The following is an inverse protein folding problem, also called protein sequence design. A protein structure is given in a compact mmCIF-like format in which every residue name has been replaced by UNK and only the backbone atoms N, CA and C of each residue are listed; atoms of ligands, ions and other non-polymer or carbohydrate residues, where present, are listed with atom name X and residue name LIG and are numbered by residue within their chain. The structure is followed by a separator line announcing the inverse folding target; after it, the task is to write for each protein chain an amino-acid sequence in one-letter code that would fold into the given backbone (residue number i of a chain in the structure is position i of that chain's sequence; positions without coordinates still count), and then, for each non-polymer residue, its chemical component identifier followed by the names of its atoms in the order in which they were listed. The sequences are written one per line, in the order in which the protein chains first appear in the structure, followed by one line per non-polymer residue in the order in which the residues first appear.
data_IF_561720226128
#
_entry.id   IF_561720226128
#
_cell.length_a   1.000
_cell.length_b   1.000
_cell.length_c   1.000
_cell.angle_alpha   90.00
_cell.angle_beta   90.00
_cell.angle_gamma   90.00
#
_symmetry.space_group_name_H-M   'P 1'
#
loop_
_entity.id
_entity.type
_entity.pdbx_description
1 polymer ?
#
# COMPACT_ATOMS: atom_id res chain seq x y z
N UNK A 1 -13.32 -20.68 -3.00
CA UNK A 1 -13.63 -20.55 -3.36
C UNK A 1 -14.54 -21.16 -3.88
N UNK A 2 -14.64 -20.91 -4.57
CA UNK A 2 -15.19 -21.03 -4.75
C UNK A 2 -15.16 -20.84 -4.51
N UNK A 3 -16.04 -20.10 -5.56
CA UNK A 3 -16.92 -19.56 -5.24
C UNK A 3 -16.69 -18.99 -4.80
N UNK A 4 -17.83 -18.49 -5.64
CA UNK A 4 -18.45 -17.43 -4.48
C UNK A 4 -17.58 -17.26 -3.30
N UNK A 5 -16.86 -18.39 -2.74
CA UNK A 5 -15.73 -18.19 -1.68
C UNK A 5 -14.46 -17.69 -2.13
N UNK A 6 -14.85 -16.72 -2.00
CA UNK A 6 -12.87 -15.66 -2.28
C UNK A 6 -12.37 -16.05 -1.25
N UNK A 7 -11.16 -16.71 -1.49
CA UNK A 7 -10.23 -17.43 -1.08
C UNK A 7 -8.83 -15.51 -0.65
N UNK A 8 -9.67 -15.17 0.16
CA UNK A 8 -8.59 -14.05 0.79
C UNK A 8 -7.09 -14.18 0.38
N UNK A 9 -6.59 -14.95 0.90
CA UNK A 9 -5.33 -15.15 0.14
C UNK A 9 -5.09 -15.38 -1.30
N UNK A 10 -5.69 -15.67 -2.16
CA UNK A 10 -5.60 -15.68 -3.30
C UNK A 10 -5.69 -14.09 -3.93
N UNK A 11 -6.53 -13.85 -3.56
CA UNK A 11 -7.03 -12.27 -4.10
C UNK A 11 -6.25 -11.03 -3.73
N UNK A 12 -5.32 -11.57 -2.55
CA UNK A 12 -4.42 -10.78 -2.24
C UNK A 12 -2.94 -11.14 -2.50
N UNK A 13 -2.73 -12.26 -3.39
CA UNK A 13 -1.58 -13.16 -3.97
C UNK A 13 -1.41 -12.07 -5.19
N UNK A 14 0.10 -11.82 -5.28
CA UNK A 14 0.52 -10.73 -6.30
C UNK A 14 -0.15 -11.57 -7.84
N UNK A 15 -0.27 -11.02 -9.04
CA UNK A 15 -0.59 -12.08 -10.02
C UNK A 15 0.83 -12.17 -10.40
N UNK A 16 1.21 -13.28 -11.28
CA UNK A 16 2.13 -13.18 -12.26
C UNK A 16 2.16 -12.36 -13.49
N UNK A 17 2.09 -11.37 -12.91
CA UNK A 17 2.50 -9.94 -14.06
C UNK A 17 3.89 -9.64 -13.80
N UNK A 18 4.21 -8.52 -15.26
CA UNK A 18 5.04 -7.57 -14.77
C UNK A 18 4.52 -6.75 -14.31
N UNK A 19 3.29 -6.06 -13.65
CA UNK A 19 3.21 -4.39 -13.37
C UNK A 19 3.56 -4.06 -12.39
N UNK A 20 4.16 -2.77 -12.22
CA UNK A 20 4.30 -2.22 -11.49
C UNK A 20 2.87 -2.68 -9.76
N UNK A 21 4.18 -2.77 -8.25
CA UNK A 21 2.80 -2.88 -7.42
C UNK A 21 2.79 -1.41 -6.64
N UNK A 22 1.41 -1.52 -6.22
CA UNK A 22 1.63 0.03 -5.26
C UNK A 22 0.71 -0.75 -4.06
N UNK A 23 1.22 -0.35 -3.11
CA UNK A 23 0.85 -1.00 -1.50
C UNK A 23 0.39 0.03 -0.99
N UNK A 24 -0.50 0.17 -0.04
CA UNK A 24 -1.08 1.22 0.06
C UNK A 24 -1.27 0.70 2.04
N UNK A 25 -1.22 0.64 3.28
CA UNK A 25 -1.65 0.76 4.49
C UNK A 25 -1.82 1.59 5.18
N UNK A 26 -2.51 1.19 6.49
CA UNK A 26 -2.71 1.54 7.59
C UNK A 26 -3.01 0.98 8.51
N UNK A 27 -3.02 1.83 10.06
CA UNK A 27 -4.10 1.48 11.27
C UNK A 27 -3.11 0.08 11.77
N UNK A 28 -4.01 -0.92 12.51
CA UNK A 28 -3.18 -1.72 13.27
C UNK A 28 -3.11 -3.55 12.06
N UNK A 29 -3.76 -3.18 10.79
CA UNK A 29 -3.82 -3.91 9.91
C UNK A 29 -2.61 -4.51 9.22
N UNK A 30 -1.46 -4.34 9.91
CA UNK A 30 -0.27 -4.04 9.12
C UNK A 30 0.97 -5.32 8.92
N UNK A 31 0.22 -6.17 9.75
CA UNK A 31 1.14 -7.29 9.68
C UNK A 31 1.02 -8.13 8.26
N UNK A 32 -0.10 -8.26 7.81
CA UNK A 32 -0.63 -8.93 6.61
C UNK A 32 0.51 -8.58 5.47
N UNK A 33 0.19 -6.68 5.64
CA UNK A 33 1.00 -6.24 4.87
C UNK A 33 2.57 -6.12 4.45
N UNK A 34 2.91 -6.40 5.72
CA UNK A 34 4.52 -6.96 5.96
C UNK A 34 4.55 -8.21 5.47
N UNK A 35 4.17 -8.96 5.85
CA UNK A 35 4.59 -10.46 5.23
C UNK A 35 4.43 -10.67 3.77
N UNK A 36 3.37 -9.55 3.18
CA UNK A 36 3.64 -9.93 1.70
C UNK A 36 4.60 -8.95 0.54
N UNK A 37 5.19 -7.78 1.45
CA UNK A 37 6.38 -7.49 0.96
C UNK A 37 7.38 -8.45 1.67
N UNK A 38 7.17 -9.04 2.66
CA UNK A 38 8.89 -10.05 3.04
C UNK A 38 8.36 -10.87 1.63
N UNK A 39 7.13 -11.39 1.54
CA UNK A 39 6.93 -12.74 0.19
C UNK A 39 7.75 -12.25 -0.73
N UNK A 40 7.42 -11.34 -1.32
CA UNK A 40 7.33 -10.72 -2.85
C UNK A 40 9.25 -10.20 -2.84
N UNK A 41 9.54 -9.78 -1.68
CA UNK A 41 11.19 -9.13 -1.89
C UNK A 41 11.96 -10.37 -1.39
N UNK A 42 11.50 -10.75 -0.44
CA UNK A 42 12.61 -11.67 -0.13
C UNK A 42 12.82 -13.42 -0.61
N UNK A 43 11.32 -13.65 -0.44
CA UNK A 43 11.35 -15.24 -0.84
C UNK A 43 11.14 -15.16 -2.46
N UNK A 44 10.01 -14.73 -3.18
CA UNK A 44 10.22 -14.65 -4.47
C UNK A 44 10.89 -14.40 -5.21
N UNK A 45 11.97 -12.62 -4.70
CA UNK A 45 13.23 -12.10 -5.21
C UNK A 45 12.46 -11.52 -6.38
N UNK A 46 11.22 -10.85 -6.35
CA UNK A 46 10.77 -10.18 -7.55
C UNK A 46 11.40 -8.69 -7.95
N UNK A 47 11.50 -8.81 -8.95
CA UNK A 47 12.52 -7.41 -10.01
C UNK A 47 11.39 -6.34 -10.24
N UNK A 48 9.81 -7.13 -9.87
CA UNK A 48 8.88 -5.89 -10.17
C UNK A 48 9.01 -4.29 -9.60
N UNK A 49 9.11 -3.21 -9.95
CA UNK A 49 8.88 -2.29 -9.27
C UNK A 49 7.72 -2.12 -7.69
N UNK A 50 8.17 -1.75 -7.14
CA UNK A 50 6.91 -1.78 -5.74
C UNK A 50 7.46 -0.77 -4.44
N UNK A 51 6.06 0.11 -4.55
CA UNK A 51 5.96 1.01 -3.59
C UNK A 51 4.97 1.40 -2.67
N UNK A 52 5.36 1.00 -1.19
CA UNK A 52 4.47 0.99 0.08
C UNK A 52 4.24 2.58 0.72
N UNK A 53 2.98 2.84 0.16
CA UNK A 53 2.40 4.01 0.60
C UNK A 53 1.48 4.07 2.43
N UNK A 54 2.23 4.23 3.21
CA UNK A 54 1.56 4.22 4.75
C UNK A 54 0.77 5.26 5.32
N UNK A 55 -0.51 5.30 5.60
CA UNK A 55 -1.33 6.14 6.36
C UNK A 55 -1.71 5.82 7.34
N UNK A 56 -1.23 7.12 8.76
CA UNK A 56 -1.26 6.94 10.07
C UNK A 56 -1.53 8.29 10.64
N UNK A 57 -2.07 8.74 11.54
CA UNK A 57 -2.40 9.58 11.97
C UNK A 57 -1.30 10.42 12.58
N UNK A 58 -0.35 9.93 13.54
CA UNK A 58 0.78 10.06 14.23
C UNK A 58 1.69 9.05 14.14
N UNK A 59 3.10 9.72 14.92
CA UNK A 59 4.28 8.65 14.54
C UNK A 59 3.58 7.39 15.84
N UNK A 60 3.29 7.57 16.36
CA UNK A 60 2.95 6.69 18.02
C UNK A 60 1.58 5.32 17.12
N UNK A 61 1.42 5.50 15.69
CA UNK A 61 0.41 4.79 15.28
C UNK A 61 1.05 4.08 14.61
N UNK A 62 2.47 3.82 14.14
CA UNK A 62 3.24 2.81 13.19
C UNK A 62 4.09 1.69 13.15
N UNK A 63 4.06 1.17 12.81
CA UNK A 63 4.39 -0.03 12.92
C UNK A 63 5.19 -0.99 12.35
N UNK A 64 6.82 -1.13 12.39
CA UNK A 64 7.69 -2.19 11.41
C UNK A 64 8.45 -1.32 10.77
N UNK A 65 8.04 -0.01 11.17
CA UNK A 65 9.19 1.01 10.62
C UNK A 65 10.73 0.44 9.99
N UNK A 66 11.66 -0.11 11.16
CA UNK A 66 12.10 -0.61 10.88
C UNK A 66 12.25 -1.84 9.63
N UNK A 67 11.38 -2.60 9.72
CA UNK A 67 11.44 -3.80 8.65
C UNK A 67 11.61 -3.32 7.63
N UNK A 68 10.21 -1.81 7.13
CA UNK A 68 10.31 -1.22 5.58
C UNK A 68 11.62 -0.48 5.59
N UNK A 69 12.50 0.47 6.41
CA UNK A 69 13.38 0.54 6.43
C UNK A 69 14.28 -0.19 5.55
N UNK A 70 14.46 -1.62 6.04
CA UNK A 70 15.50 -2.28 5.75
C UNK A 70 14.89 -2.91 4.66
N UNK A 71 13.89 -2.96 3.79
CA UNK A 71 13.58 -3.39 2.30
C UNK A 71 13.94 -2.43 1.69
N UNK A 72 13.42 -1.26 2.04
CA UNK A 72 13.92 -0.35 0.80
C UNK A 72 15.91 -0.08 0.66
N UNK A 73 16.31 -0.12 1.85
CA UNK A 73 17.28 -0.43 1.60
C UNK A 73 18.38 -1.40 0.91
N UNK A 74 17.88 -2.70 1.20
CA UNK A 74 18.14 -4.16 0.41
C UNK A 74 17.68 -4.17 -0.66
N UNK A 75 16.57 -3.35 -1.51
CA UNK A 75 15.93 -3.60 -2.64
C UNK A 75 15.93 -2.45 -3.29
N UNK A 76 16.23 -2.03 -4.70
CA UNK A 76 16.44 -1.08 -5.35
C UNK A 76 14.83 -0.79 -6.15
N UNK A 77 13.93 -2.11 -6.15
CA UNK A 77 13.24 -2.28 -6.73
C UNK A 77 12.01 -1.79 -5.93
N UNK A 78 12.09 -1.51 -4.37
CA UNK A 78 11.49 -0.91 -3.57
C UNK A 78 11.70 0.22 -2.86
N UNK A 79 10.76 1.26 -2.94
CA UNK A 79 10.54 2.34 -1.65
C UNK A 79 8.96 2.92 -0.89
N UNK A 80 9.05 3.27 0.13
CA UNK A 80 8.22 3.22 0.86
C UNK A 80 8.21 4.69 1.48
N UNK A 81 6.49 5.26 1.75
CA UNK A 81 6.57 6.62 1.95
C UNK A 81 5.58 6.89 3.30
N UNK A 82 5.61 7.80 3.70
CA UNK A 82 4.84 7.81 4.97
C UNK A 82 4.10 8.96 5.12
N UNK A 83 2.75 9.31 5.33
CA UNK A 83 2.24 10.33 5.27
C UNK A 83 0.72 10.17 6.87
N UNK A 84 1.29 11.09 7.31
CA UNK A 84 0.59 11.32 8.85
C UNK A 84 -0.98 12.30 8.41
N UNK A 85 -1.62 12.14 9.00
CA UNK A 85 -2.65 13.22 8.61
C UNK A 85 -2.90 14.04 9.88
N UNK A 86 -2.64 13.45 11.03
CA UNK A 86 -2.51 14.30 12.45
C UNK A 86 -1.54 14.24 12.94
N UNK A 87 -0.28 14.87 12.62
CA UNK A 87 1.20 14.74 13.34
C UNK A 87 1.17 15.61 14.44
N UNK A 88 1.57 15.19 15.48
CA UNK A 88 1.57 15.57 16.74
C UNK A 88 2.87 16.44 17.57
N UNK A 89 2.84 17.98 18.18
CA UNK A 89 4.02 18.22 18.21
C UNK A 89 5.46 17.50 18.93
N UNK A 90 5.09 16.22 19.34
CA UNK A 90 6.18 15.61 19.91
C UNK A 90 7.01 14.54 18.53
N UNK A 91 6.32 14.80 17.48
CA UNK A 91 6.53 14.30 16.58
C UNK A 91 7.99 14.58 15.57
N UNK A 92 7.56 15.59 15.87
CA UNK A 92 8.86 16.47 14.76
C UNK A 92 8.30 16.60 13.50
N UNK A 93 7.32 16.34 12.85
CA UNK A 93 7.15 15.97 11.54
C UNK A 93 7.54 16.50 10.68
N UNK A 94 8.31 16.24 9.68
CA UNK A 94 8.42 17.28 8.18
C UNK A 94 8.36 16.64 7.34
N UNK A 95 7.49 15.37 7.20
CA UNK A 95 7.48 14.58 5.80
C UNK A 95 6.18 14.68 5.04
N UNK A 96 5.07 13.89 5.10
CA UNK A 96 4.12 14.46 4.08
C UNK A 96 3.37 14.16 4.96
N UNK A 97 2.08 15.30 4.75
CA UNK A 97 1.33 15.31 5.88
C UNK A 97 -0.23 15.23 4.74
N UNK A 98 -1.09 15.07 5.29
CA UNK A 98 -2.73 14.64 4.57
C UNK A 98 -2.78 13.14 4.69
N UNK A 99 -3.99 12.73 4.35
CA UNK A 99 -5.03 11.41 3.85
C UNK A 99 -4.14 10.68 2.61
N UNK A 100 -4.11 9.36 3.11
CA UNK A 100 -2.71 8.53 2.27
C UNK A 100 -3.28 8.76 0.87
N UNK A 101 -4.88 8.70 0.61
CA UNK A 101 -5.36 8.70 -0.69
C UNK A 101 -4.72 9.63 -1.71
N UNK A 102 -5.22 11.10 -0.88
CA UNK A 102 -4.84 12.32 -1.24
C UNK A 102 -3.13 12.73 -1.92
N UNK A 103 -2.46 12.04 -0.74
CA UNK A 103 -0.46 12.13 -0.88
C UNK A 103 -0.55 11.45 -2.35
N UNK A 104 -1.03 9.77 -2.43
CA UNK A 104 -0.63 9.35 -3.29
C UNK A 104 -0.68 9.75 -4.66
N UNK A 105 -2.23 10.06 -4.60
CA UNK A 105 -2.37 10.98 -5.90
C UNK A 105 -1.08 12.35 -6.28
N UNK A 106 -1.05 13.00 -5.23
CA UNK A 106 -0.16 13.98 -5.50
C UNK A 106 1.19 13.79 -5.54
N UNK A 107 1.63 13.02 -4.99
CA UNK A 107 3.07 12.98 -4.68
C UNK A 107 3.55 11.76 -6.17
N UNK A 108 2.44 10.92 -6.45
CA UNK A 108 2.70 9.78 -7.37
C UNK A 108 2.28 9.44 -8.53
N UNK A 109 0.64 9.27 -8.60
CA UNK A 109 0.12 8.72 -9.64
C UNK A 109 -0.58 9.61 -10.04
N UNK A 110 -0.61 11.06 -9.69
CA UNK A 110 -0.90 12.44 -11.17
C UNK A 110 -0.13 12.73 -12.28
N UNK A 111 1.25 12.33 -11.88
CA UNK A 111 2.41 12.38 -12.79
C UNK A 111 2.79 11.13 -13.52
N UNK A 112 2.02 9.67 -13.12
CA UNK A 112 2.68 8.85 -13.76
C UNK A 112 1.91 8.53 -14.98
N UNK A 113 2.73 7.70 -15.55
CA UNK A 113 2.61 7.98 -17.57
C UNK A 113 0.92 6.79 -17.45
N UNK A 114 1.08 5.69 -16.61
CA UNK A 114 0.12 4.96 -16.57
C UNK A 114 -0.76 4.07 -15.70
N UNK A 115 -1.17 4.92 -14.76
CA UNK A 115 -1.55 4.37 -13.35
C UNK A 115 -2.56 3.23 -13.07
N UNK A 116 -3.40 3.33 -14.69
CA UNK A 116 -4.05 2.13 -14.78
C UNK A 116 -3.63 0.52 -15.11
N UNK A 117 -2.26 0.54 -15.18
CA UNK A 117 -1.29 -0.22 -15.80
C UNK A 117 -1.02 -0.77 -14.50
N UNK A 118 -0.89 -0.06 -13.26
CA UNK A 118 -0.25 -1.01 -12.34
C UNK A 118 -1.62 -1.72 -11.42
N UNK A 119 -0.86 -2.76 -10.07
CA UNK A 119 -1.69 -3.10 -9.61
C UNK A 119 -1.83 -2.57 -8.28
N UNK A 120 -2.81 -2.42 -7.23
CA UNK A 120 -2.86 -2.14 -5.77
C UNK A 120 -3.15 -2.75 -5.08
N UNK A 121 -2.51 -3.07 -4.41
CA UNK A 121 -2.82 -4.26 -2.86
C UNK A 121 -2.99 -3.33 -1.46
N UNK A 122 -4.27 -2.86 -0.98
CA UNK A 122 -4.78 -2.52 -0.33
C UNK A 122 -4.69 -2.95 1.35
N UNK A 123 -4.35 -2.59 2.36
CA UNK A 123 -5.03 -3.27 3.94
C UNK A 123 -4.90 -1.61 5.02
N UNK A 124 -6.47 -1.73 5.06
CA UNK A 124 -6.40 -0.49 6.11
C UNK A 124 -7.44 -0.35 6.73
N UNK A 125 -8.01 0.60 7.58
CA UNK A 125 -9.27 1.16 8.00
C UNK A 125 -10.26 1.06 6.87
N UNK A 126 -11.79 0.82 7.03
CA UNK A 126 -12.55 0.61 5.85
C UNK A 126 -12.65 2.28 5.33
N UNK A 127 -12.71 3.27 6.17
CA UNK A 127 -12.80 4.38 5.57
C UNK A 127 -11.72 4.70 4.29
N UNK A 128 -10.03 4.40 5.19
CA UNK A 128 -8.94 4.57 4.15
C UNK A 128 -9.37 3.93 2.91
N UNK A 129 -9.22 2.75 3.03
CA UNK A 129 -9.95 1.64 1.66
C UNK A 129 -11.07 2.45 0.69
N UNK A 130 -11.50 2.86 1.12
CA UNK A 130 -12.57 3.51 0.16
C UNK A 130 -12.24 4.67 -0.65
N UNK A 131 -11.82 5.40 0.44
CA UNK A 131 -11.19 7.02 -0.30
C UNK A 131 -10.42 6.18 -1.52
N UNK A 132 -9.17 5.40 -1.28
CA UNK A 132 -8.21 4.97 -1.80
C UNK A 132 -8.94 4.23 -3.13
N UNK A 133 -9.80 3.11 -3.08
CA UNK A 133 -10.78 2.87 -4.06
C UNK A 133 -10.95 3.98 -5.09
N UNK A 134 -12.21 4.94 -4.87
CA UNK A 134 -12.84 5.92 -5.29
C UNK A 134 -11.91 6.58 -6.30
N UNK A 135 -10.44 7.01 -5.30
CA UNK A 135 -9.43 7.73 -6.16
C UNK A 135 -9.19 6.60 -7.31
N UNK A 136 -8.81 5.51 -7.04
CA UNK A 136 -8.56 4.93 -8.18
C UNK A 136 -9.20 4.76 -9.17
N UNK A 137 -10.21 4.23 -9.10
CA UNK A 137 -11.70 4.22 -10.65
C UNK A 137 -11.76 5.19 -10.98
N UNK A 138 -11.56 6.61 -10.18
CA UNK A 138 -11.79 8.11 -10.80
C UNK A 138 -10.51 7.95 -11.80
N UNK A 139 -9.39 7.46 -11.71
CA UNK A 139 -8.35 7.33 -12.33
C UNK A 139 -7.90 6.29 -13.60
N UNK A 140 -9.42 5.51 -13.62
CA UNK A 140 -9.34 4.61 -15.06
C UNK A 140 -8.57 3.36 -14.03
N UNK A 141 -8.48 3.01 -13.11
CA UNK A 141 -7.72 1.64 -12.93
C UNK A 141 -9.13 1.02 -12.41
N UNK A 142 -9.11 -0.54 -13.06
CA UNK A 142 -10.49 -1.33 -13.08
C UNK A 142 -10.01 -1.87 -11.96
N UNK A 143 -11.84 -2.72 -11.43
CA UNK A 143 -11.48 -3.32 -10.09
C UNK A 143 -10.20 -4.76 -9.77
N UNK A 144 -10.33 -5.35 -11.33
CA UNK A 144 -9.32 -6.54 -11.24
C UNK A 144 -8.11 -5.91 -11.17
N UNK A 145 -7.72 -4.77 -10.61
CA UNK A 145 -6.41 -4.41 -10.45
C UNK A 145 -6.14 -4.06 -8.87
N UNK A 146 -7.61 -4.24 -8.31
CA UNK A 146 -7.50 -3.59 -6.81
C UNK A 146 -7.49 -4.90 -5.71
N UNK A 147 -6.68 -5.14 -4.95
CA UNK A 147 -7.12 -6.39 -4.37
C UNK A 147 -6.81 -5.39 -2.62
N UNK A 148 -8.11 -5.90 -2.21
CA UNK A 148 -8.47 -5.57 -0.58
C UNK A 148 -7.97 -6.40 0.46
N UNK A 149 -7.31 -6.22 1.30
CA UNK A 149 -7.13 -7.59 2.39
C UNK A 149 -7.99 -6.92 3.68
N UNK A 150 -9.24 -7.18 3.90
CA UNK A 150 -10.34 -6.75 4.56
C UNK A 150 -10.22 -7.69 6.10
N UNK A 151 -8.68 -7.37 6.89
CA UNK A 151 -9.12 -7.64 8.23
C UNK A 151 -10.14 -7.44 9.25
N UNK A 152 -10.41 -7.66 9.57
CA UNK A 152 -11.17 -7.47 10.72
C UNK A 152 -12.47 -6.63 10.26
N UNK A 153 -13.22 -6.88 8.92
CA UNK A 153 -14.44 -6.43 8.47
C UNK A 153 -14.93 -5.26 9.11
#
# INVERSE_FOLDING_TARGET
DDKGNVNYKEDFFAKETKSEMVYIGGGAGMAPMRSHLFDQLKRIGTDRKISFWYGARSLREMFYVEDYDGLDAANENFNWHVALSDPQPEDNWEGLTGFIHNVLYEEYLKDHPAPEDCEYYMCGPPMMNSAVINMLLDLGVERENIFLDDFGG
#
